data_IF_520539965539
#
_entry.id   IF_520539965539
#
_cell.length_a   1.000
_cell.length_b   1.000
_cell.length_c   1.000
_cell.angle_alpha   90.00
_cell.angle_beta   90.00
_cell.angle_gamma   90.00
#
_symmetry.space_group_name_H-M   'P 1'
#
loop_
_entity.id
_entity.type
_entity.pdbx_description
1 polymer ?
#
# COMPACT_ATOMS: atom_id res chain seq x y z
N UNK A 1 0.09 -13.30 22.64
CA UNK A 1 0.65 -12.30 21.88
C UNK A 1 0.70 -10.97 22.63
N UNK A 2 2.13 -10.71 22.65
CA UNK A 2 2.69 -9.50 23.33
C UNK A 2 4.01 -8.97 21.71
N UNK A 3 3.74 -7.48 21.79
CA UNK A 3 5.00 -7.05 20.66
C UNK A 3 5.31 -6.01 21.39
N UNK A 4 6.60 -5.66 21.24
CA UNK A 4 7.95 -4.29 21.19
C UNK A 4 8.28 -4.17 20.12
N UNK A 5 8.83 -2.72 19.62
CA UNK A 5 9.22 -2.26 18.54
C UNK A 5 9.67 -0.85 18.49
N UNK A 6 9.99 -0.28 17.95
CA UNK A 6 10.65 1.44 17.44
C UNK A 6 10.08 2.10 16.00
N UNK A 7 10.25 2.93 15.70
CA UNK A 7 9.76 3.78 14.52
C UNK A 7 10.31 4.59 14.77
N UNK A 8 11.36 4.94 13.53
CA UNK A 8 12.04 6.05 13.28
C UNK A 8 11.43 6.99 12.14
N UNK A 9 11.21 8.49 12.09
CA UNK A 9 10.59 9.05 11.26
C UNK A 9 11.64 10.39 11.18
N UNK A 10 11.50 10.75 9.65
CA UNK A 10 12.50 11.68 9.09
C UNK A 10 11.27 12.55 8.12
N UNK A 11 11.78 13.77 8.57
CA UNK A 11 10.41 14.93 7.72
C UNK A 11 11.56 16.00 7.12
N UNK A 12 11.44 16.51 6.09
CA UNK A 12 11.87 17.50 5.65
C UNK A 12 10.68 18.36 4.83
N UNK A 13 9.67 17.86 4.72
CA UNK A 13 8.65 18.75 4.33
C UNK A 13 8.46 19.80 4.61
N UNK A 14 8.23 20.43 3.75
CA UNK A 14 7.96 22.19 3.50
C UNK A 14 5.99 22.10 4.67
N UNK A 15 5.66 21.56 4.35
CA UNK A 15 4.45 21.68 5.16
C UNK A 15 4.18 20.43 5.28
N UNK A 16 3.13 19.66 6.19
CA UNK A 16 2.67 18.62 7.14
C UNK A 16 1.51 17.84 6.53
N UNK A 17 0.44 19.12 5.90
CA UNK A 17 -0.90 19.20 6.13
C UNK A 17 -0.71 19.20 4.10
N UNK A 18 0.10 19.89 3.75
CA UNK A 18 -0.09 19.62 2.08
C UNK A 18 1.33 19.99 1.80
N UNK A 19 2.19 18.75 1.66
CA UNK A 19 3.55 18.66 1.30
C UNK A 19 3.80 19.70 -0.26
N UNK A 20 4.40 19.86 -0.97
CA UNK A 20 4.64 20.27 -1.69
C UNK A 20 6.03 20.15 -2.00
N UNK A 21 6.91 20.14 -1.46
CA UNK A 21 8.66 19.84 -1.59
C UNK A 21 9.20 18.54 -0.60
N UNK A 22 9.77 18.31 -0.37
CA UNK A 22 10.71 17.20 0.28
C UNK A 22 10.20 16.44 0.40
N UNK A 23 11.33 15.40 1.68
CA UNK A 23 11.57 13.90 1.90
C UNK A 23 10.30 13.89 3.05
N UNK A 24 9.72 12.69 3.30
CA UNK A 24 8.83 11.87 4.53
C UNK A 24 9.31 9.96 4.21
N UNK A 25 10.14 9.81 5.10
CA UNK A 25 10.40 8.88 5.45
C UNK A 25 9.96 7.85 6.95
N UNK A 26 9.88 6.90 6.82
CA UNK A 26 9.29 5.90 8.36
C UNK A 26 9.90 4.71 7.80
N UNK A 27 10.66 4.46 8.91
CA UNK A 27 10.96 2.93 9.17
C UNK A 27 10.38 2.59 10.40
N UNK A 28 9.96 1.28 10.14
CA UNK A 28 8.82 0.32 11.70
C UNK A 28 9.54 -1.02 11.80
N UNK A 29 10.00 -1.10 13.11
CA UNK A 29 10.49 -2.29 12.84
C UNK A 29 9.70 -3.16 14.24
N UNK A 30 9.11 -4.15 14.20
CA UNK A 30 8.48 -4.97 15.54
C UNK A 30 8.95 -6.49 15.90
N UNK A 31 8.89 -6.79 16.81
CA UNK A 31 8.99 -8.20 17.49
C UNK A 31 8.31 -8.53 17.77
N UNK A 32 7.53 -9.78 17.69
CA UNK A 32 5.99 -10.35 18.14
C UNK A 32 6.56 -11.77 18.77
N UNK A 33 6.23 -11.36 19.97
CA UNK A 33 6.15 -12.86 20.59
C UNK A 33 5.41 -13.33 21.68
N UNK A 34 5.43 -14.44 22.44
CA UNK A 34 4.55 -15.54 23.13
C UNK A 34 4.25 -16.11 22.49
N UNK A 35 3.37 -15.76 21.43
CA UNK A 35 2.91 -16.87 20.60
C UNK A 35 3.14 -17.40 19.44
N UNK A 36 3.90 -16.23 19.12
CA UNK A 36 4.89 -16.14 18.04
C UNK A 36 6.49 -15.75 17.90
N UNK A 37 7.01 -15.97 17.01
CA UNK A 37 8.47 -15.36 16.87
C UNK A 37 8.49 -14.54 15.59
N UNK A 38 8.30 -13.54 15.68
CA UNK A 38 8.39 -12.70 14.44
C UNK A 38 8.85 -11.42 14.59
N UNK A 39 10.03 -11.24 13.42
CA UNK A 39 10.35 -9.75 13.48
C UNK A 39 9.76 -8.98 12.01
N UNK A 40 8.99 -7.89 12.17
CA UNK A 40 8.33 -7.59 10.70
C UNK A 40 8.70 -6.02 10.74
N UNK A 41 9.35 -5.86 9.87
CA UNK A 41 9.95 -4.72 9.60
C UNK A 41 9.23 -4.35 7.97
N UNK A 42 9.25 -2.77 8.47
CA UNK A 42 8.44 -1.99 7.30
C UNK A 42 9.60 -0.60 6.87
N UNK A 43 9.08 -0.19 5.47
CA UNK A 43 9.66 1.11 5.35
C UNK A 43 9.14 1.46 4.61
N UNK A 44 8.80 3.11 4.68
CA UNK A 44 8.09 4.02 3.59
C UNK A 44 8.67 4.91 3.27
N UNK A 45 8.91 5.61 2.31
CA UNK A 45 9.03 7.24 1.96
C UNK A 45 8.56 7.84 0.39
N UNK A 46 7.99 8.71 0.55
CA UNK A 46 7.41 9.85 -0.28
C UNK A 46 8.23 11.59 -0.50
N UNK A 47 8.90 11.45 -1.58
CA UNK A 47 9.12 12.40 -2.00
C UNK A 47 8.53 13.34 -2.87
N UNK A 48 8.59 14.83 -2.28
CA UNK A 48 7.56 15.55 -3.18
C UNK A 48 8.39 16.60 -3.62
N UNK A 49 8.14 17.08 -5.26
CA UNK A 49 8.89 18.31 -5.90
C UNK A 49 7.78 19.19 -6.85
N UNK A 50 7.91 20.22 -6.32
CA UNK A 50 7.16 21.48 -7.91
C UNK A 50 7.88 20.70 -8.72
N UNK A 51 6.76 20.16 -9.49
CA UNK A 51 6.67 20.54 -11.18
C UNK A 51 6.43 21.62 -12.24
N UNK A 52 5.75 22.06 -11.59
CA UNK A 52 5.63 23.36 -12.49
C UNK A 52 5.17 24.67 -10.96
N UNK A 53 5.76 24.79 -10.77
CA UNK A 53 5.24 26.40 -9.52
C UNK A 53 4.62 27.03 -9.49
N UNK A 54 4.33 27.82 -10.74
CA UNK A 54 3.54 28.74 -11.26
C UNK A 54 2.21 28.56 -11.24
N UNK A 55 2.33 26.62 -11.64
CA UNK A 55 0.59 26.52 -12.01
C UNK A 55 0.19 25.42 -10.42
N UNK A 56 1.38 25.47 -9.65
CA UNK A 56 1.33 24.39 -8.84
C UNK A 56 0.56 22.91 -8.64
N UNK A 57 1.25 22.34 -9.77
CA UNK A 57 1.44 21.24 -10.17
C UNK A 57 3.00 20.82 -9.39
N UNK A 58 2.22 19.79 -8.72
CA UNK A 58 3.51 18.73 -7.47
C UNK A 58 3.04 17.35 -7.81
N UNK A 59 4.48 16.90 -8.49
CA UNK A 59 4.96 15.41 -8.19
C UNK A 59 4.96 14.90 -6.94
N UNK A 60 5.09 13.29 -6.65
CA UNK A 60 5.78 13.20 -5.93
C UNK A 60 6.08 11.27 -5.88
N UNK A 61 6.95 10.84 -5.37
CA UNK A 61 7.23 9.59 -5.43
C UNK A 61 7.16 9.14 -4.47
N UNK A 62 5.99 7.92 -4.09
CA UNK A 62 6.23 7.03 -3.01
C UNK A 62 7.11 5.53 -3.55
N UNK A 63 8.32 5.24 -2.67
CA UNK A 63 8.46 3.78 -1.97
C UNK A 63 8.07 2.92 -0.60
N UNK A 64 7.86 1.87 -1.20
CA UNK A 64 7.50 0.85 0.42
C UNK A 64 8.19 -0.65 0.18
N UNK A 65 8.54 -1.11 1.89
CA UNK A 65 8.86 -2.58 1.58
C UNK A 65 8.47 -3.00 3.20
N UNK A 66 8.08 -4.00 2.98
CA UNK A 66 7.82 -4.31 4.20
C UNK A 66 8.24 -5.99 4.01
N UNK A 67 8.74 -6.41 4.74
CA UNK A 67 9.28 -7.98 5.31
C UNK A 67 9.07 -8.82 6.80
N UNK A 68 8.40 -9.66 6.79
CA UNK A 68 8.00 -10.52 8.26
C UNK A 68 8.83 -11.94 8.39
N UNK A 69 9.89 -11.74 9.09
CA UNK A 69 10.87 -13.44 9.26
C UNK A 69 10.25 -13.92 10.62
N UNK A 70 10.32 -14.97 10.13
CA UNK A 70 10.33 -15.65 11.54
C UNK A 70 11.33 -16.51 12.10
N UNK A 71 11.69 -16.26 13.27
CA UNK A 71 12.76 -16.10 13.72
C UNK A 71 12.93 -17.54 14.34
N UNK A 72 12.36 -18.26 14.92
CA UNK A 72 12.17 -19.64 15.10
C UNK A 72 12.32 -20.51 13.80
N UNK A 73 12.17 -20.22 12.48
CA UNK A 73 12.27 -21.29 11.85
C UNK A 73 11.04 -21.42 11.39
N UNK A 74 9.97 -21.22 12.46
CA UNK A 74 8.31 -21.08 12.07
C UNK A 74 8.11 -20.56 10.51
N UNK A 75 6.49 -21.12 9.83
CA UNK A 75 5.81 -19.94 9.23
C UNK A 75 5.33 -18.75 9.98
N UNK A 76 5.12 -18.20 9.10
CA UNK A 76 4.01 -16.76 9.35
C UNK A 76 2.52 -17.08 9.66
N UNK A 77 1.92 -16.85 10.54
CA UNK A 77 0.42 -16.55 10.62
C UNK A 77 -0.32 -16.05 9.53
N UNK A 78 -1.63 -16.10 9.22
CA UNK A 78 -1.93 -15.41 7.94
C UNK A 78 -2.69 -14.24 8.82
N UNK A 79 -2.63 -14.03 10.01
CA UNK A 79 -3.08 -13.47 11.11
C UNK A 79 -2.03 -12.07 11.16
N UNK A 80 -0.42 -12.58 11.22
CA UNK A 80 0.38 -11.28 11.15
C UNK A 80 0.74 -11.06 9.62
N UNK A 81 0.74 -11.72 8.55
CA UNK A 81 1.10 -11.23 7.46
C UNK A 81 0.45 -9.95 7.04
N UNK A 82 0.63 -9.57 5.64
CA UNK A 82 0.74 -8.27 5.35
C UNK A 82 -0.90 -8.51 4.45
N UNK A 83 -1.71 -7.63 4.55
CA UNK A 83 -3.21 -7.70 3.76
C UNK A 83 -3.55 -6.42 2.94
N UNK A 84 -2.52 -5.23 3.46
CA UNK A 84 -2.81 -3.96 3.10
C UNK A 84 -2.80 -3.71 1.53
N UNK A 85 -3.86 -3.99 0.80
CA UNK A 85 -3.66 -4.20 -0.99
C UNK A 85 -3.84 -2.46 -1.14
N UNK A 86 -4.95 -1.81 -0.40
CA UNK A 86 -5.24 -0.52 -1.59
C UNK A 86 -4.08 0.50 -0.39
N UNK A 87 -3.66 0.32 0.43
CA UNK A 87 -2.16 1.30 0.63
C UNK A 87 -0.99 0.98 -0.15
N UNK A 88 -0.72 -0.23 -1.02
CA UNK A 88 -0.07 -0.25 -1.61
C UNK A 88 0.51 -0.28 -3.20
N UNK A 89 -0.78 -0.80 -3.81
CA UNK A 89 -1.73 -0.68 -5.37
C UNK A 89 -2.87 -0.15 -5.06
N UNK A 90 -3.45 1.24 -5.67
CA UNK A 90 -4.92 1.30 -5.87
C UNK A 90 -5.18 0.52 -6.97
N UNK A 91 -7.06 0.56 -6.70
CA UNK A 91 -7.36 -0.79 -7.72
C UNK A 91 -7.71 -1.76 -7.00
N UNK A 92 -7.32 -2.07 -6.36
CA UNK A 92 -7.55 -3.37 -6.03
C UNK A 92 -8.22 -3.49 -3.86
N UNK A 93 -9.46 -4.34 -3.80
CA UNK A 93 -9.94 -4.60 -2.62
C UNK A 93 -9.32 -4.63 -1.55
N UNK A 94 -9.69 -4.14 -0.12
CA UNK A 94 -9.06 -4.74 1.02
C UNK A 94 -8.58 -5.85 1.25
N UNK A 95 -7.51 -6.57 0.80
CA UNK A 95 -7.29 -7.65 0.82
C UNK A 95 -7.75 -8.71 -0.34
N UNK A 96 -7.50 -7.54 -1.92
CA UNK A 96 -7.89 -8.58 -2.68
C UNK A 96 -6.82 -8.76 -3.50
N UNK A 97 -5.77 -8.59 -2.81
CA UNK A 97 -4.40 -9.31 -3.77
C UNK A 97 -4.02 -9.61 -2.86
N UNK A 98 -3.38 -11.21 -3.53
CA UNK A 98 -2.17 -12.10 -2.66
C UNK A 98 -2.61 -13.31 -2.26
N UNK A 99 -1.78 -14.37 -1.80
CA UNK A 99 -2.29 -16.04 -1.97
C UNK A 99 -3.06 -16.38 -1.23
N UNK A 100 -4.77 -16.82 -1.92
CA UNK A 100 -5.59 -17.34 -1.16
C UNK A 100 -5.70 -19.28 -0.79
N UNK A 101 -6.78 -19.55 0.00
CA UNK A 101 -6.68 -20.79 0.40
C UNK A 101 -7.83 -21.26 -0.73
N UNK A 102 -7.71 -22.54 -1.42
CA UNK A 102 -8.62 -22.99 -2.39
C UNK A 102 -9.82 -23.68 -1.89
N UNK A 103 -10.19 -23.40 -0.56
CA UNK A 103 -11.19 -24.42 -0.42
C UNK A 103 -12.33 -23.24 0.15
N UNK A 104 -12.11 -22.06 0.95
CA UNK A 104 -12.39 -20.83 1.03
C UNK A 104 -12.24 -19.58 0.40
N UNK A 105 -11.24 -19.71 -0.55
CA UNK A 105 -11.05 -17.93 -0.96
C UNK A 105 -10.75 -17.17 0.09
N UNK A 106 -10.25 -17.57 1.20
CA UNK A 106 -9.73 -16.92 2.05
C UNK A 106 -8.09 -16.13 1.77
N UNK A 107 -8.18 -14.64 1.93
CA UNK A 107 -6.75 -14.11 1.99
C UNK A 107 -5.78 -14.64 2.93
N UNK A 108 -4.56 -15.40 2.85
CA UNK A 108 -3.53 -15.78 4.02
C UNK A 108 -2.72 -14.63 3.86
N UNK A 109 -2.69 -13.65 3.13
CA UNK A 109 -1.70 -12.27 3.15
C UNK A 109 -0.42 -13.10 2.16
N UNK A 110 0.83 -12.16 2.62
CA UNK A 110 1.89 -11.77 2.06
C UNK A 110 3.30 -11.72 3.19
N UNK A 111 4.34 -12.07 3.18
CA UNK A 111 5.36 -12.03 4.32
C UNK A 111 6.31 -10.85 3.28
N UNK A 112 6.37 -10.54 2.29
CA UNK A 112 7.13 -9.66 1.33
C UNK A 112 6.70 -8.92 0.52
N UNK A 113 6.60 -7.39 0.64
CA UNK A 113 6.65 -7.01 -0.33
C UNK A 113 7.54 -5.55 -0.87
N UNK A 114 7.60 -5.19 -2.15
CA UNK A 114 8.06 -4.13 -2.21
C UNK A 114 7.13 -3.18 -3.08
N UNK A 115 6.97 -2.26 -3.12
CA UNK A 115 5.97 -0.92 -4.12
C UNK A 115 6.85 0.41 -4.07
N UNK A 116 6.21 0.57 -5.43
CA UNK A 116 6.56 2.39 -6.11
C UNK A 116 5.01 2.91 -6.42
N UNK A 117 4.97 4.11 -6.31
CA UNK A 117 4.38 4.90 -6.94
C UNK A 117 4.46 6.43 -7.50
N UNK A 118 4.28 6.41 -8.48
CA UNK A 118 4.24 8.08 -9.15
C UNK A 118 3.16 8.37 -9.63
N UNK A 119 2.86 9.72 -8.95
CA UNK A 119 1.35 10.74 -8.44
C UNK A 119 1.99 12.36 -9.16
N UNK A 120 1.15 12.91 -10.02
CA UNK A 120 1.04 14.32 -10.32
C UNK A 120 -0.01 14.63 -9.95
N UNK A 121 -0.26 15.47 -8.81
CA UNK A 121 -1.48 16.05 -8.36
C UNK A 121 -1.17 17.97 -8.90
N UNK A 122 -2.55 18.53 -9.28
CA UNK A 122 -3.01 19.35 -10.07
C UNK A 122 -3.86 20.37 -9.44
N UNK A 123 -4.23 21.91 -9.95
CA UNK A 123 -5.14 22.28 -9.44
C UNK A 123 -6.18 22.08 -10.53
N UNK A 124 -7.08 22.10 -10.38
CA UNK A 124 -8.52 22.03 -11.26
C UNK A 124 -8.95 23.41 -12.38
N UNK A 125 -8.54 23.50 -13.39
CA UNK A 125 -8.62 25.10 -13.84
C UNK A 125 -9.98 25.40 -14.12
N UNK A 126 -11.02 25.10 -13.83
CA UNK A 126 -12.13 26.01 -13.81
C UNK A 126 -12.66 25.96 -12.36
N UNK A 127 -11.84 26.19 -11.37
CA UNK A 127 -12.63 25.83 -9.97
C UNK A 127 -11.29 26.49 -9.19
N UNK A 128 -11.61 28.00 -8.55
CA UNK A 128 -10.82 28.80 -7.61
C UNK A 128 -10.36 27.74 -6.43
N UNK A 129 -9.21 27.79 -6.27
CA UNK A 129 -8.39 26.87 -5.31
C UNK A 129 -8.97 26.96 -3.85
N UNK A 130 -9.35 27.96 -3.78
CA UNK A 130 -10.22 28.19 -2.50
C UNK A 130 -11.21 27.01 -1.99
N UNK A 131 -11.75 26.56 -3.46
CA UNK A 131 -12.64 25.13 -3.02
C UNK A 131 -11.99 24.16 -2.18
N UNK A 132 -10.47 24.20 -2.41
CA UNK A 132 -9.96 23.20 -2.04
C UNK A 132 -9.71 21.51 -2.89
N UNK A 133 -10.22 21.65 -4.09
CA UNK A 133 -10.08 20.94 -4.65
C UNK A 133 -9.31 20.81 -6.30
N UNK A 134 -8.59 19.42 -6.02
CA UNK A 134 -7.28 18.83 -7.20
C UNK A 134 -7.48 17.80 -7.41
N UNK A 135 -6.86 17.89 -8.63
CA UNK A 135 -7.02 16.80 -9.64
C UNK A 135 -5.57 15.74 -9.78
N UNK A 136 -5.15 14.68 -9.24
CA UNK A 136 -4.20 13.91 -9.45
C UNK A 136 -4.66 12.66 -10.43
N UNK A 137 -2.98 12.15 -11.47
CA UNK A 137 -3.18 11.17 -11.88
C UNK A 137 -1.80 10.46 -11.71
N UNK A 138 -1.97 9.29 -11.46
CA UNK A 138 -0.90 8.38 -10.95
C UNK A 138 -0.52 6.80 -11.55
N UNK A 139 0.89 6.22 -11.15
CA UNK A 139 0.82 5.33 -11.94
C UNK A 139 1.40 4.55 -10.20
N UNK A 140 0.95 2.64 -9.96
CA UNK A 140 1.25 2.10 -9.11
C UNK A 140 2.14 0.79 -9.55
N UNK A 141 3.15 0.04 -8.86
CA UNK A 141 3.73 -1.09 -8.87
C UNK A 141 3.91 -1.67 -7.69
N UNK A 142 3.70 -3.06 -7.65
CA UNK A 142 4.28 -4.06 -6.78
C UNK A 142 4.32 -5.39 -6.70
N UNK A 143 5.70 -5.76 -6.31
CA UNK A 143 6.10 -7.14 -6.18
C UNK A 143 5.49 -7.52 -4.65
N UNK A 144 4.55 -8.96 -4.30
CA UNK A 144 3.74 -9.30 -3.47
C UNK A 144 4.90 -10.69 -3.35
N UNK A 145 5.53 -11.26 -1.92
CA UNK A 145 5.58 -12.49 -2.24
C UNK A 145 5.04 -13.22 -0.79
N UNK A 146 4.86 -14.63 -1.04
CA UNK A 146 5.19 -15.47 0.58
C UNK A 146 4.00 -15.72 1.23
N UNK A 147 3.74 -16.67 1.50
CA UNK A 147 2.60 -17.58 2.31
C UNK A 147 2.10 -18.13 1.38
N UNK A 148 2.42 -18.09 0.38
CA UNK A 148 2.05 -18.74 -1.07
C UNK A 148 3.00 -20.22 -1.25
N UNK A 149 3.77 -20.68 -0.66
CA UNK A 149 4.91 -21.91 -0.88
C UNK A 149 3.45 -23.06 -0.59
N UNK A 150 3.76 -24.19 -1.28
CA UNK A 150 2.56 -24.99 -1.68
C UNK A 150 2.64 -26.52 -0.87
N UNK A 151 3.83 -25.98 0.71
CA UNK A 151 3.84 -26.79 1.81
C UNK A 151 3.86 -26.77 3.14
N UNK A 152 3.57 -25.27 2.86
CA UNK A 152 3.61 -24.41 4.57
C UNK A 152 2.74 -23.14 4.66
N UNK A 153 1.28 -23.77 5.42
CA UNK A 153 0.70 -23.12 5.79
C UNK A 153 0.77 -23.66 7.21
N UNK A 154 1.59 -23.78 8.30
CA UNK A 154 1.03 -24.62 9.35
C UNK A 154 -0.17 -25.10 9.96
N UNK A 155 -0.86 -25.99 10.02
CA UNK A 155 -2.48 -26.44 10.37
C UNK A 155 -2.85 -26.06 9.71
N UNK A 156 -3.46 -25.45 8.14
CA UNK A 156 -4.76 -25.30 7.75
C UNK A 156 -5.00 -26.54 6.92
N UNK A 157 -4.24 -27.03 6.60
CA UNK A 157 -4.55 -28.63 5.68
C UNK A 157 -5.20 -28.68 3.83
N UNK A 158 -5.30 -27.60 3.55
CA UNK A 158 -5.90 -26.77 2.13
C UNK A 158 -4.47 -25.99 1.60
N UNK A 159 -4.94 -26.43 0.26
CA UNK A 159 -3.75 -25.69 -0.78
C UNK A 159 -4.20 -24.52 -0.98
N UNK A 160 -3.01 -23.91 -1.47
CA UNK A 160 -2.94 -22.84 -1.99
C UNK A 160 -3.46 -22.56 -3.53
N UNK A 161 -4.85 -21.74 -4.13
CA UNK A 161 -4.93 -21.52 -5.37
C UNK A 161 -3.96 -21.18 -5.84
N UNK A 162 -3.83 -21.94 -7.37
CA UNK A 162 -2.92 -21.25 -8.31
C UNK A 162 -3.22 -20.33 -8.69
N UNK A 163 -4.48 -19.66 -9.03
CA UNK A 163 -4.52 -18.81 -9.33
C UNK A 163 -4.20 -17.58 -8.73
N UNK A 164 -3.94 -17.68 -8.04
CA UNK A 164 -3.71 -16.53 -6.26
C UNK A 164 -2.27 -15.79 -6.66
N UNK A 165 -1.44 -17.15 -7.13
CA UNK A 165 0.05 -16.54 -6.81
C UNK A 165 0.62 -17.13 -8.58
N UNK A 166 0.01 -17.12 -9.38
CA UNK A 166 -0.02 -17.18 -11.24
C UNK A 166 1.01 -15.86 -11.39
N UNK A 167 0.70 -14.46 -10.76
CA UNK A 167 1.59 -13.17 -10.85
C UNK A 167 1.63 -12.85 -9.47
N UNK A 168 2.72 -12.70 -9.56
CA UNK A 168 3.04 -11.21 -8.20
C UNK A 168 3.20 -9.97 -8.36
N UNK A 169 3.44 -10.03 -9.24
CA UNK A 169 3.81 -8.41 -9.70
C UNK A 169 2.08 -7.76 -9.96
N UNK A 170 1.93 -6.77 -9.62
CA UNK A 170 0.47 -6.39 -9.24
C UNK A 170 1.00 -4.57 -9.74
N UNK A 171 0.15 -3.80 -10.64
CA UNK A 171 0.14 -2.64 -11.70
C UNK A 171 -0.85 -2.28 -11.85
N UNK A 172 -0.84 -1.01 -11.78
CA UNK A 172 -2.45 0.29 -12.20
C UNK A 172 -1.89 1.58 -11.81
N UNK A 173 -2.36 2.04 -13.08
CA UNK A 173 -2.59 3.59 -13.16
C UNK A 173 -4.37 4.28 -12.92
N UNK A 174 -3.88 5.50 -12.64
CA UNK A 174 -5.50 6.22 -12.25
C UNK A 174 -5.76 7.91 -12.23
N UNK A 175 -6.52 8.00 -11.82
CA UNK A 175 -6.98 9.62 -11.32
C UNK A 175 -7.48 9.61 -10.45
N UNK A 176 -7.42 10.52 -9.54
CA UNK A 176 -7.91 11.08 -8.46
C UNK A 176 -9.01 12.20 -8.01
N UNK A 177 -9.47 12.36 -7.62
CA UNK A 177 -10.01 13.60 -6.92
C UNK A 177 -9.99 13.66 -5.91
N UNK A 178 -9.10 15.02 -5.28
CA UNK A 178 -8.56 15.36 -3.46
C UNK A 178 -9.29 16.68 -3.60
N UNK A 179 -10.25 16.32 -2.18
CA UNK A 179 -11.10 17.61 -1.61
C UNK A 179 -10.76 17.91 0.04
N UNK A 180 -10.04 18.58 0.56
CA UNK A 180 -9.69 19.31 1.54
C UNK A 180 -11.44 19.88 1.86
N UNK A 181 -12.26 18.91 2.51
CA UNK A 181 -13.73 19.45 3.19
C UNK A 181 -13.35 20.19 4.77
N UNK A 182 -14.56 20.17 4.99
CA UNK A 182 -14.52 20.30 6.49
C UNK A 182 -14.06 19.54 7.48
N UNK A 183 -14.30 18.29 7.58
CA UNK A 183 -14.45 17.07 7.88
C UNK A 183 -12.85 16.38 7.74
N UNK A 184 -12.25 17.10 6.84
CA UNK A 184 -10.90 16.50 6.61
C UNK A 184 -10.37 16.09 5.08
N UNK A 185 -9.08 15.83 4.75
CA UNK A 185 -8.86 15.57 3.04
C UNK A 185 -9.87 14.08 2.64
N UNK A 186 -10.78 14.04 1.84
CA UNK A 186 -11.22 13.11 0.95
C UNK A 186 -10.21 12.99 -0.26
N UNK A 187 -10.49 11.59 -0.76
CA UNK A 187 -9.52 11.42 -2.02
C UNK A 187 -10.57 10.21 -2.05
N UNK A 188 -11.14 10.63 -3.93
CA UNK A 188 -11.97 9.10 -4.52
C UNK A 188 -10.63 9.03 -5.56
N UNK A 189 -10.20 7.43 -5.56
CA UNK A 189 -9.67 7.17 -6.47
C UNK A 189 -10.21 6.44 -7.48
N UNK A 190 -10.14 6.80 -9.10
CA UNK A 190 -10.17 5.70 -10.12
C UNK A 190 -8.97 4.71 -10.85
N UNK A 191 -9.46 3.72 -10.26
CA UNK A 191 -8.09 3.04 -10.60
C UNK A 191 -8.34 1.98 -12.41
N UNK A 192 -7.35 1.73 -12.77
CA UNK A 192 -7.16 0.72 -13.99
C UNK A 192 -6.19 -0.17 -13.65
N UNK A 193 -6.47 -1.33 -13.30
CA UNK A 193 -5.44 -2.69 -13.07
C UNK A 193 -5.14 -3.22 -14.30
N UNK A 194 -3.96 -3.10 -14.58
CA UNK A 194 -2.62 -3.72 -15.47
C UNK A 194 -2.49 -5.15 -15.25
N UNK A 195 -1.78 -5.27 -14.30
CA UNK A 195 -1.01 -6.46 -14.04
C UNK A 195 -2.18 -7.67 -12.27
N UNK A 196 -2.35 -8.41 -12.68
CA UNK A 196 -2.95 -8.70 -11.63
C UNK A 196 -3.17 -10.63 -11.40
N UNK A 197 -3.00 -11.29 -10.45
CA UNK A 197 -3.27 -12.46 -10.62
C UNK A 197 -4.82 -12.99 -10.97
N UNK A 198 -5.04 -14.08 -11.46
CA UNK A 198 -6.27 -14.41 -11.68
C UNK A 198 -7.21 -14.56 -11.05
N UNK A 199 -7.00 -14.53 -9.26
CA UNK A 199 -7.81 -14.61 -8.11
C UNK A 199 -8.02 -13.51 -7.37
N UNK A 200 -7.82 -12.59 -7.68
CA UNK A 200 -7.29 -11.03 -7.41
C UNK A 200 -8.41 -10.74 -7.74
N UNK A 201 -9.26 -9.76 -6.36
CA UNK A 201 -10.42 -9.16 -6.62
C UNK A 201 -9.93 -7.12 -6.72
N UNK A 202 -10.10 -6.77 -8.23
CA UNK A 202 -10.50 -5.46 -8.49
C UNK A 202 -11.49 -4.62 -7.68
N UNK A 203 -11.06 -3.22 -7.40
CA UNK A 203 -11.82 -2.21 -7.05
C UNK A 203 -11.46 -0.83 -8.25
N UNK A 204 -13.10 -0.58 -8.89
CA UNK A 204 -12.22 0.49 -10.20
C UNK A 204 -12.54 2.07 -9.51
N UNK A 205 -13.15 2.34 -8.09
CA UNK A 205 -13.51 3.34 -7.35
C UNK A 205 -13.10 3.18 -5.97
N UNK A 206 -12.32 3.63 -5.02
CA UNK A 206 -12.31 4.27 -3.84
C UNK A 206 -12.34 5.24 -3.39
N UNK A 207 -13.17 5.44 -2.18
CA UNK A 207 -13.33 6.81 -1.14
C UNK A 207 -12.78 6.68 -0.03
N UNK A 208 -11.32 7.16 0.11
CA UNK A 208 -10.50 7.53 1.28
C UNK A 208 -10.31 8.46 2.33
N UNK A 209 -9.58 8.68 3.18
CA UNK A 209 -9.63 10.01 3.75
C UNK A 209 -7.91 10.10 3.50
N UNK A 210 -7.46 11.21 2.83
CA UNK A 210 -5.91 10.88 2.49
C UNK A 210 -5.14 10.71 3.27
N UNK A 211 -4.20 10.34 3.41
CA UNK A 211 -2.66 9.79 4.42
C UNK A 211 -1.25 10.78 3.66
N UNK A 212 -1.15 10.86 4.18
CA UNK A 212 0.91 11.17 3.50
C UNK A 212 1.25 9.95 3.36
N UNK A 213 1.39 8.85 3.77
CA UNK A 213 1.75 7.52 3.33
C UNK A 213 1.14 6.36 2.96
#
# INVERSE_FOLDING_TARGET
KAWTGYSLNYSTLDNTKRPTEGLYATFNQQYIGWDYNLLKTEAKARYFMPLMSDWNVIGSIKAQAGYIAALDGGGVSPLEAFRSAGSIVRGFQSGGMGPRLSSSNEILGYTAYVAASAEIEFPIPILPETYGVRGAIWADAALIDGNGSTNSVPNLGNPVSPGSIDDNFKSSVGASLIWDSPFGPLRGDFAYVLNKATDDKTQVFSLTLQQLL
#
